data_IF_149002094873
#
_entry.id   IF_149002094873
#
_cell.length_a   1.000
_cell.length_b   1.000
_cell.length_c   1.000
_cell.angle_alpha   90.00
_cell.angle_beta   90.00
_cell.angle_gamma   90.00
#
_symmetry.space_group_name_H-M   'P 1'
#
loop_
_entity.id
_entity.type
_entity.pdbx_description
1 polymer ?
#
# COMPACT_ATOMS: atom_id res chain seq x y z
N UNK A 1 -24.44 10.81 30.19
CA UNK A 1 -22.84 10.31 30.71
C UNK A 1 -22.63 11.35 29.83
N UNK A 2 -21.66 12.57 30.19
CA UNK A 2 -20.55 13.14 29.87
C UNK A 2 -20.15 12.31 28.79
N UNK A 3 -18.90 13.03 27.50
CA UNK A 3 -17.90 11.94 27.14
C UNK A 3 -17.05 12.44 27.62
N UNK A 4 -16.39 11.65 28.16
CA UNK A 4 -15.11 12.19 28.80
C UNK A 4 -14.10 12.41 27.74
N UNK A 5 -13.71 13.15 27.76
CA UNK A 5 -12.68 14.42 26.69
C UNK A 5 -11.12 13.79 26.76
N UNK A 6 -10.76 12.58 26.07
CA UNK A 6 -9.72 12.15 26.48
C UNK A 6 -8.25 13.42 26.24
N UNK A 7 -7.93 13.93 26.91
CA UNK A 7 -7.35 15.07 26.77
C UNK A 7 -5.79 14.47 26.44
N UNK A 8 -5.36 14.64 25.41
CA UNK A 8 -4.22 13.75 24.69
C UNK A 8 -3.16 14.99 24.64
N UNK A 9 -1.97 14.30 24.98
CA UNK A 9 -0.94 15.70 25.09
C UNK A 9 0.21 15.41 23.69
N UNK A 10 0.68 16.17 23.30
CA UNK A 10 2.16 16.20 22.17
C UNK A 10 2.55 14.58 23.08
N UNK A 11 3.43 15.03 24.17
CA UNK A 11 4.28 13.91 24.72
C UNK A 11 3.52 12.60 24.69
N UNK A 12 2.53 12.17 24.85
CA UNK A 12 1.36 11.11 25.11
C UNK A 12 1.66 10.15 23.70
N UNK A 13 1.07 11.68 22.35
CA UNK A 13 1.40 11.06 21.47
C UNK A 13 2.71 10.88 20.67
N UNK A 14 3.82 11.16 21.30
CA UNK A 14 5.27 10.93 20.83
C UNK A 14 5.72 9.45 21.50
N UNK A 15 5.16 9.61 22.95
CA UNK A 15 5.29 8.11 23.30
C UNK A 15 4.02 6.96 22.45
N UNK A 16 3.00 7.08 22.60
CA UNK A 16 2.40 6.07 21.76
C UNK A 16 2.77 5.80 20.14
N UNK A 17 3.63 6.17 19.14
CA UNK A 17 4.60 6.55 18.45
C UNK A 17 5.45 5.78 18.30
N UNK A 18 6.57 6.10 19.30
CA UNK A 18 7.68 5.44 20.26
C UNK A 18 7.68 4.31 20.54
N UNK A 19 6.14 3.49 21.40
CA UNK A 19 5.94 2.21 21.47
C UNK A 19 5.66 1.04 20.50
N UNK A 20 4.96 1.96 19.65
CA UNK A 20 4.78 1.14 18.16
C UNK A 20 5.88 1.17 17.44
N UNK A 21 6.80 1.76 16.93
CA UNK A 21 8.22 1.84 16.45
C UNK A 21 8.72 0.42 17.18
N UNK A 22 8.82 0.40 18.71
CA UNK A 22 9.22 -0.72 19.24
C UNK A 22 8.72 -1.79 19.70
N UNK A 23 7.36 -1.88 19.37
CA UNK A 23 7.04 -3.17 18.92
C UNK A 23 6.83 -3.95 17.65
N UNK A 24 7.23 -2.74 16.30
CA UNK A 24 7.17 -3.26 15.37
C UNK A 24 9.16 -3.91 14.93
N UNK A 25 9.89 -4.04 16.01
CA UNK A 25 11.20 -4.93 15.90
C UNK A 25 11.21 -5.81 17.38
N UNK A 26 10.19 -5.47 18.49
CA UNK A 26 10.20 -6.39 19.47
C UNK A 26 9.24 -7.64 19.30
N UNK A 27 9.73 -8.67 19.15
CA UNK A 27 8.60 -9.87 18.46
C UNK A 27 8.16 -10.46 19.67
N UNK A 28 6.62 -10.39 20.48
CA UNK A 28 6.55 -10.47 21.36
C UNK A 28 5.02 -11.73 20.95
N UNK A 29 4.26 -12.86 21.57
CA UNK A 29 3.34 -13.73 21.10
C UNK A 29 1.79 -12.93 21.20
N UNK A 30 1.92 -11.86 22.01
CA UNK A 30 0.76 -10.87 22.21
C UNK A 30 1.18 -9.86 22.98
N UNK A 31 0.72 -8.49 22.17
CA UNK A 31 1.61 -7.29 22.34
C UNK A 31 1.21 -7.06 23.76
N UNK A 32 0.49 -7.57 24.86
CA UNK A 32 0.05 -7.22 25.88
C UNK A 32 1.25 -7.54 26.81
N UNK A 33 2.00 -8.60 26.50
CA UNK A 33 3.02 -9.50 26.86
C UNK A 33 4.31 -8.04 27.61
N UNK A 34 4.51 -7.29 26.69
CA UNK A 34 5.83 -6.44 26.34
C UNK A 34 5.40 -5.18 27.96
N UNK A 35 4.03 -5.27 28.64
CA UNK A 35 4.26 -4.55 29.54
C UNK A 35 4.10 -5.39 30.95
N UNK A 36 4.13 -7.30 30.76
CA UNK A 36 4.19 -8.48 31.64
C UNK A 36 5.21 -7.94 32.70
N UNK A 37 4.87 -8.48 34.16
CA UNK A 37 6.24 -7.93 35.41
C UNK A 37 7.77 -8.84 34.36
N UNK A 38 7.91 -10.01 34.05
CA UNK A 38 8.64 -11.13 34.22
C UNK A 38 9.20 -10.43 32.78
N UNK A 39 8.84 -10.35 31.37
CA UNK A 39 9.03 -10.28 30.22
C UNK A 39 8.85 -9.30 29.86
N UNK A 40 8.39 -8.57 30.28
CA UNK A 40 8.27 -6.92 29.69
C UNK A 40 9.65 -6.41 29.18
N UNK A 41 9.30 -5.24 27.71
CA UNK A 41 10.57 -4.50 27.39
C UNK A 41 10.46 -3.58 28.37
N UNK A 42 11.23 -3.16 28.98
CA UNK A 42 11.24 -2.08 29.92
C UNK A 42 11.20 -0.40 28.94
N UNK A 43 11.67 -0.83 28.29
CA UNK A 43 11.85 0.89 27.70
C UNK A 43 10.01 1.28 27.17
N UNK A 44 9.15 0.25 27.10
CA UNK A 44 7.57 -0.03 26.18
C UNK A 44 7.29 -0.06 27.49
N UNK A 45 7.20 -0.61 28.63
CA UNK A 45 6.17 -0.65 29.77
C UNK A 45 6.84 0.85 31.04
N UNK A 46 7.67 0.79 30.75
CA UNK A 46 7.60 2.58 31.47
C UNK A 46 7.62 4.21 30.84
N UNK A 47 7.38 4.09 29.47
CA UNK A 47 6.66 5.00 28.29
C UNK A 47 5.29 5.00 28.60
N UNK A 48 4.75 4.01 28.60
CA UNK A 48 2.93 4.42 29.06
C UNK A 48 2.66 3.17 29.78
N UNK A 49 1.46 3.13 29.97
CA UNK A 49 0.61 2.03 30.83
C UNK A 49 0.04 1.26 29.80
N UNK A 50 -0.11 0.25 29.89
CA UNK A 50 -1.06 -0.34 29.11
C UNK A 50 -2.44 -0.21 29.06
N UNK A 51 -3.13 0.23 30.15
CA UNK A 51 -4.74 1.01 29.88
C UNK A 51 -4.78 2.08 29.38
N UNK A 52 -3.09 2.72 29.62
CA UNK A 52 -3.15 4.02 28.39
C UNK A 52 -3.11 3.95 27.04
N UNK A 53 -1.99 3.09 27.08
CA UNK A 53 -1.65 2.88 25.30
C UNK A 53 -3.04 2.48 24.76
N UNK A 54 -3.96 1.15 25.26
CA UNK A 54 -5.27 0.36 24.62
C UNK A 54 -6.11 1.82 24.46
N UNK A 55 -6.56 2.55 25.38
CA UNK A 55 -7.42 3.84 25.44
C UNK A 55 -7.57 4.50 24.59
N UNK A 56 -5.68 5.02 24.13
CA UNK A 56 -5.34 6.03 23.04
C UNK A 56 -5.28 5.03 21.62
N UNK A 57 -5.05 4.50 21.53
CA UNK A 57 -5.15 3.50 20.65
C UNK A 57 -6.14 3.19 19.59
N UNK A 58 -7.34 2.70 20.73
CA UNK A 58 -9.02 2.49 20.44
C UNK A 58 -9.67 3.95 19.94
N UNK A 59 -9.35 4.82 20.72
CA UNK A 59 -10.15 6.07 20.00
C UNK A 59 -8.67 6.89 19.19
N UNK A 60 -8.29 6.21 18.62
CA UNK A 60 -7.43 7.54 17.59
C UNK A 60 -8.10 7.07 16.30
N UNK A 61 -8.12 8.82 15.77
CA UNK A 61 -8.44 8.77 14.58
C UNK A 61 -8.18 9.97 13.81
N UNK A 62 -8.01 9.59 12.47
CA UNK A 62 -6.74 10.33 12.01
C UNK A 62 -8.03 11.10 10.65
N UNK A 63 -9.40 11.25 10.96
CA UNK A 63 -9.75 12.30 10.19
C UNK A 63 -11.30 13.04 10.89
N UNK A 64 -11.35 13.60 10.51
CA UNK A 64 -12.21 15.05 11.09
C UNK A 64 -13.55 14.35 10.52
N UNK A 65 -14.16 13.75 11.53
CA UNK A 65 -15.82 12.91 11.15
C UNK A 65 -16.75 14.45 10.63
N UNK A 66 -16.10 15.44 11.33
CA UNK A 66 -17.35 16.90 11.27
C UNK A 66 -17.45 17.16 9.62
N UNK A 67 -16.34 17.02 8.96
CA UNK A 67 -16.23 17.36 7.70
C UNK A 67 -16.69 16.51 7.09
N UNK A 68 -16.54 15.36 7.17
CA UNK A 68 -16.77 13.94 6.13
C UNK A 68 -18.71 13.35 6.28
N UNK A 69 -19.50 14.42 6.82
CA UNK A 69 -20.39 14.25 7.23
C UNK A 69 -21.47 15.15 5.63
N UNK A 70 -20.62 15.91 5.18
CA UNK A 70 -21.10 17.02 4.10
C UNK A 70 -21.11 16.13 2.53
N UNK A 71 -19.87 15.09 2.57
CA UNK A 71 -19.89 14.25 1.48
C UNK A 71 -20.91 13.19 1.70
N UNK A 72 -22.02 12.83 0.96
CA UNK A 72 -22.61 11.34 1.05
C UNK A 72 -21.82 11.10 -0.02
N UNK A 73 -21.07 9.90 1.21
CA UNK A 73 -20.92 8.54 0.39
C UNK A 73 -22.00 7.62 -0.23
N UNK A 74 -22.52 7.96 -1.37
CA UNK A 74 -24.01 6.93 -1.93
C UNK A 74 -23.11 5.38 -1.38
N UNK A 75 -23.59 4.94 -0.72
CA UNK A 75 -23.24 3.67 -0.76
C UNK A 75 -24.17 3.45 -1.79
N UNK A 76 -23.61 2.57 -2.92
CA UNK A 76 -24.89 1.23 -3.41
C UNK A 76 -24.39 -0.11 -2.68
N UNK A 77 -25.25 -0.05 -1.73
CA UNK A 77 -25.47 -1.75 -2.21
C UNK A 77 -25.76 -2.46 -3.41
N UNK A 78 -24.66 -2.45 -3.81
CA UNK A 78 -24.42 -3.69 -5.19
C UNK A 78 -23.82 -5.14 -4.83
N UNK A 79 -25.01 -5.75 -3.94
CA UNK A 79 -25.13 -6.69 -3.65
C UNK A 79 -24.75 -7.89 -4.76
N UNK A 80 -23.05 -8.10 -4.73
CA UNK A 80 -22.60 -9.62 -5.00
C UNK A 80 -22.23 -10.21 -3.63
N UNK A 81 -23.13 -11.37 -3.91
CA UNK A 81 -23.39 -12.62 -3.33
C UNK A 81 -22.80 -13.42 -4.15
N UNK A 82 -21.31 -13.44 -4.41
CA UNK A 82 -20.94 -14.19 -5.55
C UNK A 82 -19.63 -15.19 -4.90
N UNK A 83 -20.20 -16.83 -4.27
CA UNK A 83 -19.47 -17.71 -3.51
C UNK A 83 -18.06 -17.87 -3.71
N UNK A 84 -17.00 -17.90 -2.64
CA UNK A 84 -15.79 -18.45 -2.98
C UNK A 84 -15.22 -19.54 -3.46
N UNK A 85 -14.52 -19.26 -4.49
CA UNK A 85 -13.29 -19.87 -4.56
C UNK A 85 -12.19 -19.60 -5.51
N UNK A 86 -11.22 -19.54 -5.27
CA UNK A 86 -9.82 -19.39 -5.97
C UNK A 86 -9.16 -19.08 -4.50
N UNK A 87 -8.31 -20.43 -4.42
CA UNK A 87 -7.40 -20.88 -3.71
C UNK A 87 -5.84 -21.07 -4.10
N UNK A 88 -5.33 -20.14 -4.14
CA UNK A 88 -3.67 -20.33 -4.55
C UNK A 88 -2.93 -19.53 -3.55
N UNK A 89 -2.62 -19.99 -2.27
CA UNK A 89 -1.65 -19.66 -1.56
C UNK A 89 -0.58 -18.46 -1.77
N UNK A 90 -0.63 -17.40 -1.16
CA UNK A 90 0.45 -16.55 -0.49
C UNK A 90 -0.28 -16.51 0.86
N UNK A 91 0.80 -17.30 2.04
CA UNK A 91 0.20 -17.31 3.17
C UNK A 91 0.06 -16.19 4.44
N UNK A 92 -1.04 -16.24 4.88
CA UNK A 92 -1.46 -15.79 6.08
C UNK A 92 -0.87 -14.43 6.70
N UNK A 93 -1.62 -13.87 6.63
CA UNK A 93 -2.23 -12.72 7.60
C UNK A 93 -3.56 -11.98 7.95
N UNK A 94 -4.84 -12.94 8.02
CA UNK A 94 -6.31 -12.45 8.20
C UNK A 94 -5.79 -11.00 8.85
N UNK A 95 -5.89 -10.22 8.50
CA UNK A 95 -6.43 -8.55 9.13
C UNK A 95 -7.93 -8.72 7.99
N UNK A 96 -8.85 -8.13 8.57
CA UNK A 96 -10.44 -7.77 8.68
C UNK A 96 -11.00 -7.00 7.74
N UNK A 97 -9.64 -5.93 6.85
CA UNK A 97 -9.64 -4.82 6.10
C UNK A 97 -8.31 -4.23 5.40
N UNK A 98 -8.14 -5.82 4.09
CA UNK A 98 -6.53 -5.53 3.79
C UNK A 98 -6.72 -4.48 2.40
N UNK A 99 -6.42 -3.13 3.27
CA UNK A 99 -6.31 -1.97 2.16
C UNK A 99 -4.83 -1.82 1.71
N UNK A 100 -4.92 -2.58 -0.08
CA UNK A 100 -3.79 -3.37 -0.65
C UNK A 100 -3.41 -1.72 -0.89
N UNK A 101 -2.33 -1.32 -0.78
CA UNK A 101 -1.06 -0.25 -1.08
C UNK A 101 0.10 -0.59 -2.42
N UNK A 102 0.26 0.37 -3.72
CA UNK A 102 1.00 0.27 -4.34
C UNK A 102 2.16 1.69 -4.03
N UNK A 103 3.54 1.12 -4.27
CA UNK A 103 4.34 2.43 -4.04
C UNK A 103 5.50 2.04 -4.92
N UNK A 104 6.34 3.07 -5.11
CA UNK A 104 7.63 3.31 -6.10
C UNK A 104 8.37 3.50 -4.77
N UNK A 105 9.48 2.37 -5.20
CA UNK A 105 10.99 2.37 -4.19
C UNK A 105 11.78 2.45 -5.17
N UNK A 106 13.43 2.68 -4.43
CA UNK A 106 14.81 3.01 -5.07
C UNK A 106 15.24 1.52 -5.22
N UNK A 107 16.15 1.24 -5.68
CA UNK A 107 16.67 0.05 -5.56
C UNK A 107 17.68 -0.33 -4.16
N UNK A 108 17.34 1.03 -3.45
CA UNK A 108 17.80 0.85 -2.27
C UNK A 108 16.85 0.70 -1.19
N UNK A 109 15.59 0.00 -1.71
CA UNK A 109 14.65 -0.45 -0.89
C UNK A 109 14.09 1.21 -0.29
N UNK A 110 14.59 2.05 -0.27
CA UNK A 110 13.64 3.34 0.50
C UNK A 110 12.03 3.64 -0.80
N UNK A 111 10.96 3.75 0.17
CA UNK A 111 9.63 4.58 -0.66
C UNK A 111 9.98 5.41 -0.59
N UNK A 112 9.75 5.87 -1.90
CA UNK A 112 9.22 7.82 -2.26
C UNK A 112 8.10 7.95 -2.50
N UNK A 113 7.45 7.04 -2.96
CA UNK A 113 5.39 7.45 -2.99
C UNK A 113 4.95 6.37 -2.96
N UNK A 114 3.63 6.57 -2.28
CA UNK A 114 2.82 5.33 -2.17
C UNK A 114 1.48 6.09 -2.33
N UNK A 115 0.62 5.26 -3.24
CA UNK A 115 -1.22 5.12 -3.57
C UNK A 115 -1.79 4.23 -2.86
N UNK A 116 -2.38 3.82 -1.91
CA UNK A 116 -3.26 2.87 -1.68
C UNK A 116 -4.96 3.14 -2.18
N UNK A 117 -4.84 2.02 -2.94
CA UNK A 117 -5.69 1.33 -3.63
C UNK A 117 -7.19 1.46 -2.75
N UNK A 118 -8.06 2.36 -3.59
CA UNK A 118 -9.26 2.79 -2.96
C UNK A 118 -10.03 1.59 -3.91
N UNK A 119 -10.91 1.11 -3.67
CA UNK A 119 -11.79 0.77 -4.19
C UNK A 119 -12.84 1.66 -5.06
N UNK A 120 -13.21 0.97 -6.72
CA UNK A 120 -13.40 2.50 -7.26
C UNK A 120 -14.67 3.10 -7.22
N UNK A 121 -14.29 4.35 -6.96
CA UNK A 121 -15.51 5.69 -7.50
C UNK A 121 -15.63 5.11 -9.15
N UNK A 122 -16.65 5.99 -9.74
CA UNK A 122 -16.83 6.26 -11.10
C UNK A 122 -15.86 6.79 -12.06
N UNK A 123 -14.62 6.76 -11.95
CA UNK A 123 -13.62 7.84 -12.80
C UNK A 123 -13.88 7.17 -14.08
N UNK A 124 -14.07 8.37 -15.21
CA UNK A 124 -13.99 8.50 -16.47
C UNK A 124 -12.92 6.96 -17.01
N UNK A 125 -13.31 6.76 -18.48
CA UNK A 125 -12.45 5.73 -19.12
C UNK A 125 -11.03 6.16 -19.03
N UNK A 126 -10.19 5.64 -18.32
CA UNK A 126 -8.91 6.18 -18.45
C UNK A 126 -8.06 5.80 -19.90
N UNK A 127 -7.76 6.97 -20.46
CA UNK A 127 -7.05 6.04 -22.08
C UNK A 127 -5.81 5.28 -21.63
N UNK A 128 -5.04 5.09 -20.86
CA UNK A 128 -3.89 3.98 -20.91
C UNK A 128 -4.58 2.75 -19.52
N UNK A 129 -5.54 2.75 -19.38
CA UNK A 129 -5.89 1.35 -18.31
C UNK A 129 -5.68 1.96 -16.94
N UNK A 130 -6.38 1.31 -16.13
CA UNK A 130 -5.83 1.55 -14.19
C UNK A 130 -4.94 0.99 -13.74
N UNK A 131 -3.76 0.25 -14.56
CA UNK A 131 -2.88 -0.42 -13.85
C UNK A 131 -1.70 0.64 -14.74
N UNK A 132 -1.90 1.61 -15.38
CA UNK A 132 -1.02 2.81 -16.17
C UNK A 132 -0.83 3.76 -15.89
N UNK A 133 -2.32 4.34 -15.11
CA UNK A 133 -2.72 5.11 -14.41
C UNK A 133 -2.13 5.10 -13.12
N UNK A 134 -1.83 4.66 -12.31
CA UNK A 134 -1.29 4.38 -10.85
C UNK A 134 0.09 4.09 -11.20
N UNK A 135 1.34 4.01 -11.96
CA UNK A 135 2.24 4.08 -12.80
C UNK A 135 2.42 5.29 -13.04
N UNK A 136 2.06 5.86 -13.98
CA UNK A 136 1.51 7.29 -14.01
C UNK A 136 1.62 8.77 -13.06
N UNK A 137 1.19 8.48 -11.57
CA UNK A 137 0.64 8.85 -10.53
C UNK A 137 2.19 8.63 -9.68
N UNK A 138 2.42 7.47 -9.75
CA UNK A 138 3.39 7.24 -8.99
C UNK A 138 4.87 7.66 -9.43
N UNK A 139 4.75 8.31 -10.84
CA UNK A 139 6.09 8.95 -11.35
C UNK A 139 6.57 10.35 -11.81
N UNK A 140 4.59 11.09 -11.44
CA UNK A 140 4.55 12.52 -11.62
C UNK A 140 5.71 13.89 -10.98
N UNK A 141 5.89 13.02 -10.09
CA UNK A 141 7.02 14.15 -9.37
C UNK A 141 8.85 13.30 -9.76
N UNK A 142 8.95 12.39 -10.24
CA UNK A 142 10.09 12.60 -11.21
C UNK A 142 10.59 13.77 -11.90
N UNK A 143 12.18 13.68 -11.40
CA UNK A 143 12.86 15.19 -12.19
C UNK A 143 12.77 14.51 -13.79
N UNK A 144 12.53 14.92 -14.90
CA UNK A 144 12.37 15.18 -15.87
C UNK A 144 14.23 15.05 -16.42
N UNK A 145 14.61 14.27 -17.33
CA UNK A 145 16.17 14.55 -17.98
C UNK A 145 17.38 14.04 -17.28
N UNK A 146 17.12 13.24 -16.12
CA UNK A 146 18.11 12.35 -14.97
C UNK A 146 18.26 10.61 -15.57
N UNK A 147 18.22 10.33 -16.78
CA UNK A 147 17.85 9.10 -17.24
C UNK A 147 17.91 8.01 -16.30
N UNK A 148 16.39 8.42 -15.14
CA UNK A 148 15.45 7.66 -14.94
C UNK A 148 15.27 6.37 -15.16
N UNK A 149 15.37 5.10 -14.54
CA UNK A 149 14.73 3.14 -15.60
C UNK A 149 13.20 3.08 -14.39
N UNK A 150 12.77 3.06 -14.67
CA UNK A 150 11.19 2.55 -13.47
C UNK A 150 10.85 1.04 -14.61
N UNK A 151 10.97 0.24 -12.90
CA UNK A 151 11.15 -1.09 -13.35
C UNK A 151 9.35 -1.80 -12.56
N UNK A 152 8.26 -2.24 -13.36
CA UNK A 152 7.05 -2.84 -12.88
C UNK A 152 7.02 -4.12 -13.20
N UNK A 153 6.30 -4.77 -12.54
CA UNK A 153 5.34 -6.19 -12.41
C UNK A 153 4.59 -5.78 -13.84
N UNK A 154 4.46 -7.29 -13.96
CA UNK A 154 3.98 -7.76 -15.19
C UNK A 154 2.23 -7.22 -15.14
N UNK A 155 1.48 -7.31 -13.95
CA UNK A 155 0.15 -6.57 -13.97
C UNK A 155 0.08 -4.88 -14.22
N UNK A 156 1.26 -4.18 -14.60
CA UNK A 156 1.40 -2.70 -14.38
C UNK A 156 2.32 -2.69 -15.85
N UNK A 157 2.28 -3.70 -16.39
CA UNK A 157 3.20 -3.49 -17.62
C UNK A 157 2.24 -3.62 -19.02
N UNK A 158 2.36 -2.32 -20.13
CA UNK A 158 1.78 -2.46 -20.99
C UNK A 158 2.37 -1.58 -22.00
N UNK A 159 2.38 -2.06 -23.62
CA UNK A 159 3.34 -1.57 -24.80
C UNK A 159 3.08 -0.03 -24.66
N UNK A 160 1.49 0.71 -24.73
CA UNK A 160 1.18 1.86 -24.45
C UNK A 160 1.47 2.49 -23.72
N UNK A 161 1.96 2.21 -22.29
CA UNK A 161 2.23 2.87 -20.52
C UNK A 161 3.95 2.71 -21.46
N UNK A 162 5.14 1.90 -21.89
CA UNK A 162 6.17 2.46 -21.99
C UNK A 162 6.40 3.63 -23.36
N UNK A 163 5.55 3.14 -24.34
CA UNK A 163 5.13 4.63 -25.11
C UNK A 163 5.23 5.63 -24.93
N UNK A 164 3.86 5.59 -23.78
CA UNK A 164 3.80 7.22 -23.17
C UNK A 164 4.88 7.76 -22.29
N UNK A 165 5.65 6.83 -21.50
CA UNK A 165 6.71 7.07 -20.85
C UNK A 165 8.21 7.22 -21.58
N UNK A 166 8.08 7.31 -22.38
CA UNK A 166 9.41 7.64 -23.00
C UNK A 166 9.36 8.99 -23.76
N UNK A 167 7.81 8.84 -24.15
CA UNK A 167 7.70 9.80 -25.13
C UNK A 167 6.95 12.01 -24.52
N UNK A 168 6.63 11.11 -23.17
CA UNK A 168 5.92 12.40 -22.36
C UNK A 168 6.42 12.69 -21.61
N UNK A 169 7.65 11.68 -20.66
CA UNK A 169 8.19 11.84 -20.02
C UNK A 169 9.94 11.36 -19.56
N UNK A 170 9.89 11.24 -21.19
CA UNK A 170 11.27 11.25 -21.17
C UNK A 170 12.53 9.84 -20.44
N UNK A 171 11.26 8.69 -19.52
CA UNK A 171 11.75 8.13 -18.61
C UNK A 171 12.01 6.46 -19.66
N UNK A 172 13.07 5.78 -19.29
CA UNK A 172 13.05 4.69 -20.08
C UNK A 172 12.36 3.81 -18.66
N UNK A 173 11.47 2.50 -19.16
CA UNK A 173 10.94 1.38 -18.11
C UNK A 173 11.32 -0.07 -19.13
N UNK A 174 11.43 -0.84 -18.37
CA UNK A 174 11.18 -2.33 -18.52
C UNK A 174 10.27 -2.94 -17.39
N UNK A 175 9.67 -4.13 -17.75
CA UNK A 175 8.36 -4.82 -17.65
C UNK A 175 8.33 -6.86 -18.26
N UNK A 176 7.66 -7.18 -17.06
CA UNK A 176 7.55 -8.59 -18.14
C UNK A 176 6.38 -8.58 -18.52
N UNK A 177 5.92 -8.86 -19.80
CA UNK A 177 4.40 -9.15 -20.73
C UNK A 177 4.18 -10.35 -20.82
N UNK A 178 2.98 -10.65 -19.82
CA UNK A 178 2.43 -11.96 -20.75
C UNK A 178 1.94 -11.82 -21.60
N UNK A 179 2.16 -13.40 -22.94
CA UNK A 179 2.07 -13.62 -24.32
C UNK A 179 0.60 -13.07 -24.54
N UNK A 180 -0.48 -13.77 -23.24
CA UNK A 180 -1.43 -13.23 -23.44
C UNK A 180 -2.37 -11.68 -23.64
N UNK A 181 -1.45 -11.20 -23.02
CA UNK A 181 -1.54 -9.22 -23.21
C UNK A 181 -1.07 -8.44 -24.65
N UNK A 182 -0.91 -9.32 -25.19
CA UNK A 182 0.21 -8.89 -26.15
C UNK A 182 -0.81 -8.83 -27.80
N UNK A 183 -1.36 -8.15 -28.40
CA UNK A 183 -2.20 -7.80 -29.46
C UNK A 183 -1.03 -8.35 -30.71
N UNK A 184 0.11 -8.30 -30.54
CA UNK A 184 1.05 -8.81 -31.70
C UNK A 184 1.78 -10.09 -31.48
N UNK A 185 1.22 -10.84 -32.78
CA UNK A 185 1.55 -12.18 -32.55
C UNK A 185 3.09 -12.54 -33.01
N UNK A 186 4.09 -11.38 -33.16
CA UNK A 186 5.51 -10.98 -33.46
C UNK A 186 6.69 -11.54 -32.57
N UNK A 187 6.18 -12.37 -31.12
CA UNK A 187 6.90 -12.85 -30.23
C UNK A 187 7.16 -14.53 -30.50
N UNK A 188 8.10 -14.64 -30.81
CA UNK A 188 8.33 -16.55 -30.91
C UNK A 188 8.01 -17.16 -29.66
N UNK A 189 7.92 -18.14 -30.22
CA UNK A 189 7.63 -18.79 -28.83
C UNK A 189 8.74 -18.79 -28.08
N UNK A 190 8.13 -19.33 -26.68
CA UNK A 190 8.82 -19.27 -25.17
C UNK A 190 10.02 -20.35 -25.34
N UNK A 191 9.98 -21.01 -26.47
CA UNK A 191 11.63 -22.09 -26.58
C UNK A 191 11.87 -21.14 -27.34
N UNK A 192 11.97 -20.34 -28.41
CA UNK A 192 13.22 -19.25 -29.31
C UNK A 192 13.50 -18.43 -28.15
N UNK A 193 12.98 -17.69 -27.34
CA UNK A 193 13.54 -16.69 -26.51
C UNK A 193 14.37 -17.47 -25.31
N UNK A 194 14.09 -18.16 -25.46
CA UNK A 194 15.36 -18.76 -24.11
C UNK A 194 17.10 -18.33 -24.66
N UNK A 195 17.95 -18.00 -22.96
CA UNK A 195 19.05 -17.38 -23.58
C UNK A 195 19.26 -18.50 -24.23
N UNK A 196 20.29 -18.07 -25.66
CA UNK A 196 21.15 -18.82 -26.02
C UNK A 196 22.51 -18.77 -25.36
N UNK A 197 23.35 -19.61 -24.27
CA UNK A 197 24.15 -19.06 -23.52
C UNK A 197 25.11 -18.52 -24.69
N UNK A 198 26.02 -17.34 -24.27
CA UNK A 198 26.48 -16.46 -25.13
C UNK A 198 28.03 -17.34 -25.02
#
# INVERSE_FOLDING_TARGET
MAPIALELTQHEMNQLLGVHMLLSTVRLPAMRVQWERTIRYTPIAEAMSVERFLTIRQFFHVNDISITIKTKCRQTDDSLQGSAKFQTAIERQASFMACKSVYRAAVSGIVYDLEIYAEKGLAPAIPLGLSADVVLRLIDDLPQGMNFKVYFDNLYTSVDLIQALRTNHGIESCGTIRSNCIKCSILGSNASLKKKEC
#
